data_IF_943768664672
#
_entry.id   IF_943768664672
#
_cell.length_a   1.000
_cell.length_b   1.000
_cell.length_c   1.000
_cell.angle_alpha   90.00
_cell.angle_beta   90.00
_cell.angle_gamma   90.00
#
_symmetry.space_group_name_H-M   'P 1'
#
loop_
_entity.id
_entity.type
_entity.pdbx_description
1 polymer ?
#
# COMPACT_ATOMS: atom_id res chain seq x y z
N UNK A 1 -17.57 -10.30 23.64
CA UNK A 1 -16.90 -8.68 23.88
C UNK A 1 -15.77 -8.76 22.78
N UNK A 2 -17.01 -7.37 22.12
CA UNK A 2 -16.06 -6.54 20.47
C UNK A 2 -14.96 -5.77 21.57
N UNK A 3 -13.87 -6.30 21.12
CA UNK A 3 -12.86 -5.42 21.29
C UNK A 3 -12.43 -4.17 19.90
N UNK A 4 -12.87 -3.06 20.60
CA UNK A 4 -12.36 -1.66 19.25
C UNK A 4 -10.69 -1.58 19.39
N UNK A 5 -10.12 -1.41 18.39
CA UNK A 5 -9.22 -1.51 17.80
C UNK A 5 -8.77 0.60 16.92
N UNK A 6 -8.38 1.02 18.39
CA UNK A 6 -7.93 2.82 17.62
C UNK A 6 -7.11 2.44 16.95
N UNK A 7 -6.96 3.73 16.12
CA UNK A 7 -5.46 4.15 15.31
C UNK A 7 -4.16 5.06 16.05
N UNK A 8 -5.17 5.06 17.61
CA UNK A 8 -3.76 5.51 17.99
C UNK A 8 -3.62 4.63 19.19
N UNK A 9 -3.60 2.88 19.12
CA UNK A 9 -3.03 1.79 20.10
C UNK A 9 -1.91 1.50 19.76
N UNK A 10 -1.03 2.35 18.59
CA UNK A 10 0.18 1.89 18.45
C UNK A 10 1.07 3.29 17.98
N UNK A 11 2.12 3.23 18.24
CA UNK A 11 3.33 4.72 17.78
C UNK A 11 4.34 3.97 16.39
N UNK A 12 4.43 4.66 15.47
CA UNK A 12 5.28 4.57 14.00
C UNK A 12 6.27 4.99 14.73
N UNK A 13 7.53 4.01 14.23
CA UNK A 13 8.51 4.27 15.15
C UNK A 13 10.13 4.80 13.97
N UNK A 14 9.81 4.06 12.66
CA UNK A 14 10.26 4.32 11.73
C UNK A 14 9.93 3.41 10.51
N UNK A 15 9.88 4.30 9.49
CA UNK A 15 9.29 4.09 8.02
C UNK A 15 10.77 3.87 6.88
N UNK A 16 10.21 2.64 6.40
CA UNK A 16 11.80 2.72 5.56
C UNK A 16 11.13 2.02 4.40
N UNK A 17 11.80 1.11 3.42
CA UNK A 17 11.25 1.21 2.11
C UNK A 17 11.45 -0.81 1.90
N UNK A 18 11.62 -1.03 3.17
CA UNK A 18 11.85 -2.81 3.72
C UNK A 18 10.98 -2.94 4.71
N UNK A 19 10.69 -1.87 5.58
CA UNK A 19 10.13 -2.35 6.98
C UNK A 19 9.37 -0.79 7.63
N UNK A 20 8.15 -1.20 8.47
CA UNK A 20 7.92 -0.41 8.99
C UNK A 20 7.90 -1.29 10.43
N UNK A 21 9.09 -0.07 11.09
CA UNK A 21 8.87 -0.60 12.87
C UNK A 21 8.28 0.00 14.15
N UNK A 22 6.97 -0.38 14.74
CA UNK A 22 6.13 0.49 15.80
C UNK A 22 6.30 -0.34 17.20
N UNK A 23 5.64 0.51 18.32
CA UNK A 23 5.41 -0.13 19.16
C UNK A 23 3.92 -0.02 19.57
N UNK A 24 3.16 -1.05 20.30
CA UNK A 24 2.04 -1.01 20.93
C UNK A 24 1.67 0.08 22.39
N UNK A 25 0.63 0.51 22.22
CA UNK A 25 0.50 1.49 23.38
C UNK A 25 -0.09 0.89 24.59
N UNK A 26 0.29 -0.30 24.72
CA UNK A 26 -0.13 -0.97 26.07
C UNK A 26 1.13 -1.00 27.48
N UNK A 27 0.37 -1.45 28.35
CA UNK A 27 1.31 -1.16 29.32
C UNK A 27 2.58 -2.21 29.72
N UNK A 28 2.32 -3.10 28.48
CA UNK A 28 3.43 -4.33 28.66
C UNK A 28 4.09 -4.71 27.37
N UNK A 29 4.22 -3.93 25.94
CA UNK A 29 4.80 -4.05 25.04
C UNK A 29 5.40 -2.29 24.65
N UNK A 30 4.76 -1.66 25.69
CA UNK A 30 5.25 -0.05 25.35
C UNK A 30 6.62 0.04 24.98
N UNK A 31 7.56 -0.81 25.49
CA UNK A 31 8.93 -1.06 24.78
C UNK A 31 9.26 -1.94 24.15
N UNK A 32 9.14 -2.83 23.23
CA UNK A 32 8.54 -3.58 22.09
C UNK A 32 9.02 -3.37 20.66
N UNK A 33 9.51 -3.37 19.66
CA UNK A 33 9.32 -2.85 18.59
C UNK A 33 9.49 -3.92 18.13
N UNK A 34 8.07 -3.71 17.34
CA UNK A 34 7.60 -4.94 15.90
C UNK A 34 8.26 -4.60 14.73
N UNK A 35 8.36 -5.10 13.90
CA UNK A 35 8.31 -4.88 12.47
C UNK A 35 7.60 -5.82 11.17
N UNK A 36 6.96 -4.70 10.75
CA UNK A 36 6.13 -5.49 9.67
C UNK A 36 7.46 -5.21 8.23
N UNK A 37 7.15 -6.26 7.60
CA UNK A 37 8.00 -5.89 6.76
C UNK A 37 7.71 -5.78 4.62
N UNK A 38 6.95 -4.78 5.00
CA UNK A 38 5.94 -4.21 4.27
C UNK A 38 6.09 -2.88 4.38
N UNK A 39 5.95 -2.19 3.16
CA UNK A 39 6.11 -0.55 3.32
C UNK A 39 4.57 0.29 4.01
N UNK A 40 3.64 -0.07 3.70
CA UNK A 40 1.82 -0.07 3.74
C UNK A 40 1.98 0.28 5.27
N UNK A 41 1.62 1.74 5.38
CA UNK A 41 1.06 1.90 6.66
C UNK A 41 -0.03 1.73 7.58
N UNK A 42 -0.90 0.86 6.42
CA UNK A 42 -2.15 0.27 6.80
C UNK A 42 -1.25 -0.95 7.77
N UNK A 43 -0.56 -1.88 7.35
CA UNK A 43 -0.35 -2.86 7.64
C UNK A 43 0.28 -3.08 9.10
N UNK A 44 0.93 -2.27 9.61
CA UNK A 44 0.70 -1.95 11.14
C UNK A 44 -0.71 -2.28 12.14
N UNK A 45 -1.58 -1.39 11.31
CA UNK A 45 -3.10 -1.84 11.69
C UNK A 45 -3.42 -3.33 11.51
N UNK A 46 -3.28 -3.73 10.37
CA UNK A 46 -3.33 -5.64 10.27
C UNK A 46 -2.62 -6.45 11.28
N UNK A 47 -1.20 -5.96 11.72
CA UNK A 47 -0.66 -6.27 12.22
C UNK A 47 -1.21 -6.43 13.75
N UNK A 48 -1.64 -5.16 14.15
CA UNK A 48 -1.81 -4.85 15.63
C UNK A 48 -3.68 -5.54 15.90
N UNK A 49 -4.21 -5.68 14.37
CA UNK A 49 -5.66 -6.79 14.90
C UNK A 49 -4.94 -8.08 14.88
N UNK A 50 -4.24 -8.50 14.66
CA UNK A 50 -3.78 -9.99 14.05
C UNK A 50 -3.02 -9.91 15.70
N UNK A 51 -2.75 -9.15 16.60
CA UNK A 51 -1.79 -9.23 17.81
C UNK A 51 -2.97 -9.54 18.77
N UNK A 52 -4.32 -8.42 18.52
CA UNK A 52 -5.06 -8.29 19.74
C UNK A 52 -5.97 -9.67 19.29
N UNK A 53 -6.37 -10.23 18.12
CA UNK A 53 -7.18 -11.36 18.03
C UNK A 53 -6.00 -12.53 18.74
N UNK A 54 -5.15 -12.86 18.77
CA UNK A 54 -4.00 -13.80 19.19
C UNK A 54 -3.74 -13.66 20.75
N UNK A 55 -3.97 -12.45 21.45
CA UNK A 55 -4.09 -12.14 22.59
C UNK A 55 -5.38 -12.60 23.39
N UNK A 56 -6.94 -12.45 22.44
CA UNK A 56 -8.06 -12.88 22.84
C UNK A 56 -8.12 -13.93 22.89
N UNK A 57 -7.24 -15.42 22.07
CA UNK A 57 -7.19 -16.38 22.04
C UNK A 57 -6.62 -17.23 22.68
N UNK A 58 -5.08 -16.94 23.45
CA UNK A 58 -4.16 -17.50 24.05
C UNK A 58 -3.72 -16.23 25.07
N UNK A 59 -4.54 -15.42 25.31
CA UNK A 59 -3.94 -14.67 26.16
C UNK A 59 -3.07 -13.96 26.11
N UNK A 60 -2.44 -12.66 27.14
CA UNK A 60 -1.16 -11.91 26.47
C UNK A 60 -0.35 -12.29 26.71
N UNK A 61 1.28 -11.65 26.15
CA UNK A 61 2.74 -12.21 26.74
C UNK A 61 3.53 -11.19 27.65
N UNK A 62 2.33 -10.48 28.52
CA UNK A 62 3.32 -9.95 29.57
C UNK A 62 4.27 -10.69 30.65
N UNK A 63 3.81 -12.35 31.18
CA UNK A 63 4.80 -13.03 31.96
C UNK A 63 5.09 -14.18 30.70
N UNK A 64 5.10 -13.82 29.26
CA UNK A 64 5.81 -14.84 28.76
C UNK A 64 6.47 -14.70 27.56
N UNK A 65 7.88 -14.37 27.85
CA UNK A 65 8.27 -13.96 27.00
C UNK A 65 8.95 -14.42 25.41
N UNK A 66 8.93 -15.73 25.91
CA UNK A 66 9.51 -16.37 24.67
C UNK A 66 8.30 -16.49 23.51
N UNK A 67 7.09 -16.42 24.34
CA UNK A 67 5.82 -16.61 23.35
C UNK A 67 5.77 -15.09 22.19
N UNK A 68 6.49 -14.28 23.28
CA UNK A 68 6.25 -12.78 22.98
C UNK A 68 7.60 -12.66 21.69
N UNK A 69 8.59 -13.12 21.95
CA UNK A 69 9.74 -13.34 21.24
C UNK A 69 9.03 -14.10 19.78
N UNK A 70 8.55 -15.24 19.61
CA UNK A 70 7.79 -16.01 18.73
C UNK A 70 7.10 -14.94 17.79
N UNK A 71 6.22 -14.36 18.47
CA UNK A 71 5.37 -13.36 17.91
C UNK A 71 6.26 -12.18 17.34
N UNK A 72 6.72 -11.65 17.74
CA UNK A 72 7.73 -10.43 17.44
C UNK A 72 8.19 -11.21 15.55
N UNK A 73 9.08 -12.49 15.77
CA UNK A 73 9.83 -13.16 14.95
C UNK A 73 8.82 -13.11 13.76
N UNK A 74 7.55 -13.71 14.33
CA UNK A 74 6.89 -13.97 13.19
C UNK A 74 5.90 -12.68 12.63
N UNK A 75 5.85 -12.08 12.93
CA UNK A 75 5.42 -11.06 12.53
C UNK A 75 6.83 -9.98 11.87
N UNK A 76 7.38 -10.18 12.21
CA UNK A 76 8.90 -9.75 11.39
C UNK A 76 9.00 -10.98 9.61
N UNK A 77 8.27 -12.29 9.72
CA UNK A 77 8.71 -13.04 8.93
C UNK A 77 7.29 -12.90 7.80
N UNK A 78 6.62 -12.10 7.59
CA UNK A 78 5.40 -11.72 7.51
C UNK A 78 5.70 -11.30 5.99
N UNK A 79 5.73 -12.25 4.63
CA UNK A 79 5.61 -12.09 3.24
C UNK A 79 4.20 -11.64 3.01
N UNK A 80 3.42 -10.89 1.57
CA UNK A 80 2.29 -11.21 0.94
C UNK A 80 2.53 -10.20 0.29
N UNK A 81 2.54 -11.16 -0.99
CA UNK A 81 2.57 -10.35 -2.98
C UNK A 81 2.07 -9.05 -2.72
N UNK A 82 2.23 -8.05 -3.70
CA UNK A 82 1.60 -6.98 -4.44
C UNK A 82 0.97 -6.50 -3.08
N UNK A 83 1.55 -5.83 -1.73
CA UNK A 83 1.02 -5.01 -1.24
C UNK A 83 2.41 -4.30 -0.60
N UNK A 84 2.47 -2.98 -1.07
CA UNK A 84 3.55 -2.24 -1.32
C UNK A 84 4.83 -2.67 -1.68
N UNK A 85 4.43 -3.43 -2.47
CA UNK A 85 6.25 -4.06 -3.02
C UNK A 85 6.56 -4.14 -3.81
N UNK A 86 8.13 -3.44 -3.33
CA UNK A 86 9.09 -3.15 -4.58
C UNK A 86 9.28 -4.36 -5.31
N UNK A 87 8.89 -4.75 -6.41
CA UNK A 87 8.62 -5.83 -7.42
C UNK A 87 10.73 -5.91 -7.82
N UNK A 88 10.76 -4.61 -8.39
CA UNK A 88 11.90 -4.44 -8.91
C UNK A 88 12.16 -3.11 -8.92
N UNK A 89 13.84 -2.64 -8.97
CA UNK A 89 14.06 -1.68 -8.23
C UNK A 89 13.16 -0.35 -8.88
N UNK A 90 12.83 0.48 -7.65
CA UNK A 90 11.92 2.03 -7.89
C UNK A 90 10.98 1.70 -8.64
N UNK A 91 10.25 -0.01 -8.67
CA UNK A 91 9.11 -0.40 -9.06
C UNK A 91 8.00 -0.88 -7.85
N UNK A 92 6.78 -0.18 -7.39
CA UNK A 92 6.20 -0.27 -6.23
C UNK A 92 5.36 -1.30 -6.80
N UNK A 93 4.73 -2.03 -6.30
CA UNK A 93 3.14 -3.04 -6.82
C UNK A 93 1.97 -2.76 -5.04
N UNK A 94 0.44 -2.52 -5.84
CA UNK A 94 0.37 -2.47 -4.45
C UNK A 94 -1.41 -3.36 -5.01
N UNK A 95 -2.15 -4.24 -4.06
CA UNK A 95 -3.14 -4.20 -4.52
C UNK A 95 -4.18 -3.48 -4.34
N UNK A 96 -4.52 -2.21 -3.88
CA UNK A 96 -4.99 -1.35 -3.62
C UNK A 96 -6.42 -0.99 -5.07
N UNK A 97 -7.51 -1.37 -4.50
CA UNK A 97 -8.68 -1.83 -5.88
C UNK A 97 -9.92 -0.98 -4.79
N UNK A 98 -9.96 -0.46 -3.85
CA UNK A 98 -11.54 0.37 -3.32
C UNK A 98 -10.83 1.54 -3.06
N UNK A 99 -11.54 2.62 -2.40
CA UNK A 99 -11.71 3.75 -1.75
C UNK A 99 -10.48 4.29 -0.83
N UNK A 100 -10.65 2.92 0.15
CA UNK A 100 -9.78 3.00 1.52
C UNK A 100 -8.53 2.76 1.22
N UNK A 101 -8.31 1.33 0.50
CA UNK A 101 -6.71 1.18 0.27
C UNK A 101 -6.42 2.29 -0.65
N UNK A 102 -7.01 2.73 -1.68
CA UNK A 102 -6.22 3.88 -2.50
C UNK A 102 -5.53 5.21 -1.25
N UNK A 103 -6.60 5.39 -0.65
CA UNK A 103 -6.35 6.69 0.75
C UNK A 103 -5.38 5.71 1.48
N UNK A 104 -5.49 4.49 2.02
CA UNK A 104 -3.82 3.69 2.53
C UNK A 104 -2.71 3.53 1.91
N UNK A 105 -3.22 3.34 0.47
CA UNK A 105 -1.96 3.83 -0.24
C UNK A 105 -1.37 4.70 -0.74
N UNK A 106 -1.71 5.97 -1.24
CA UNK A 106 -1.60 7.30 -1.43
C UNK A 106 -0.44 7.77 -0.09
N UNK A 107 -1.19 7.66 1.30
CA UNK A 107 -0.47 8.07 2.83
C UNK A 107 0.39 6.86 2.63
N UNK A 108 0.80 5.97 2.38
CA UNK A 108 1.70 5.34 2.54
C UNK A 108 2.87 5.78 1.58
N UNK A 109 2.69 6.35 0.35
CA UNK A 109 3.92 6.93 -0.44
C UNK A 109 4.63 8.41 -0.21
N UNK A 110 3.28 8.74 0.51
CA UNK A 110 3.44 10.07 1.12
C UNK A 110 4.46 10.08 2.27
N UNK A 111 4.32 8.72 3.18
CA UNK A 111 5.26 8.56 3.87
C UNK A 111 7.00 7.90 4.12
N UNK A 112 7.00 7.01 3.02
CA UNK A 112 8.00 6.77 2.31
C UNK A 112 8.72 8.13 1.11
N UNK A 113 8.13 8.79 0.55
CA UNK A 113 8.58 8.98 -0.70
C UNK A 113 7.67 10.84 -0.23
N UNK A 114 8.31 11.82 1.28
CA UNK A 114 7.21 12.94 1.40
C UNK A 114 7.79 14.27 -0.02
N UNK A 115 8.61 14.30 0.06
CA UNK A 115 9.28 15.19 -1.35
C UNK A 115 9.30 14.10 -2.66
N UNK A 116 8.68 13.64 -3.84
CA UNK A 116 8.55 12.61 -4.91
C UNK A 116 8.99 13.48 -5.67
N UNK A 117 10.34 13.55 -5.59
CA UNK A 117 11.01 14.17 -7.11
C UNK A 117 12.26 13.16 -7.41
N UNK A 118 12.00 12.59 -9.15
CA UNK A 118 11.30 12.86 -10.03
C UNK A 118 10.21 12.35 -9.46
N UNK A 119 8.46 12.81 -10.18
CA UNK A 119 7.37 12.53 -10.16
C UNK A 119 7.28 11.21 -10.86
N UNK A 120 6.58 10.42 -9.56
CA UNK A 120 6.33 9.03 -10.29
C UNK A 120 5.90 8.89 -11.50
N UNK A 121 5.65 7.54 -12.28
CA UNK A 121 4.81 7.16 -13.48
C UNK A 121 3.89 5.92 -12.70
N UNK A 122 2.63 6.38 -12.37
CA UNK A 122 1.31 5.28 -12.23
C UNK A 122 0.47 4.62 -13.06
N UNK A 123 0.84 3.39 -13.32
CA UNK A 123 -0.02 2.15 -13.50
C UNK A 123 -0.86 1.71 -12.71
N UNK A 124 -2.21 2.15 -13.91
CA UNK A 124 -3.40 1.86 -13.36
C UNK A 124 -4.27 0.96 -13.97
N UNK A 125 -5.12 0.25 -13.07
CA UNK A 125 -6.31 -1.01 -13.85
C UNK A 125 -7.37 -0.87 -13.13
N UNK A 126 -8.48 -1.12 -13.11
CA UNK A 126 -9.64 -1.64 -12.22
C UNK A 126 -11.10 -2.79 -13.01
N UNK A 127 -11.73 -2.86 -11.96
CA UNK A 127 -12.93 -3.59 -12.06
C UNK A 127 -14.29 -2.84 -12.11
N UNK A 128 -15.21 -3.11 -12.56
CA UNK A 128 -16.26 -2.34 -13.22
C UNK A 128 -17.15 -2.06 -11.37
N UNK A 129 -16.98 -3.48 -10.96
CA UNK A 129 -17.84 -3.27 -9.78
C UNK A 129 -17.44 -2.30 -8.64
N UNK A 130 -16.20 -1.66 -9.04
CA UNK A 130 -15.61 -0.84 -7.71
C UNK A 130 -16.10 0.71 -8.06
N UNK A 131 -15.35 1.54 -7.06
CA UNK A 131 -15.41 3.31 -7.73
C UNK A 131 -14.63 3.26 -7.95
N UNK A 132 -14.39 3.11 -9.21
CA UNK A 132 -12.62 3.59 -9.93
C UNK A 132 -12.36 5.24 -10.54
N UNK A 133 -14.18 5.80 -10.22
CA UNK A 133 -14.11 7.14 -10.88
C UNK A 133 -13.33 7.87 -9.57
N UNK A 134 -14.07 7.65 -8.44
CA UNK A 134 -13.36 8.13 -7.21
C UNK A 134 -12.23 7.76 -6.85
N UNK A 135 -11.63 6.63 -7.26
CA UNK A 135 -10.40 6.23 -7.15
C UNK A 135 -9.59 7.02 -7.91
N UNK A 136 -9.54 7.09 -9.25
CA UNK A 136 -8.72 8.13 -10.23
C UNK A 136 -8.77 9.46 -9.39
N UNK A 137 -10.33 9.95 -9.10
CA UNK A 137 -10.08 11.44 -8.76
C UNK A 137 -8.93 11.56 -7.65
N UNK A 138 -9.15 10.43 -6.60
CA UNK A 138 -8.22 10.86 -5.53
C UNK A 138 -6.86 10.78 -5.69
N UNK A 139 -6.14 9.96 -6.45
CA UNK A 139 -5.14 9.34 -7.13
C UNK A 139 -4.43 10.81 -7.58
N UNK A 140 -5.30 11.58 -8.84
CA UNK A 140 -5.09 12.66 -9.72
C UNK A 140 -4.41 13.88 -8.54
N UNK A 141 -5.57 13.98 -7.52
CA UNK A 141 -5.67 14.77 -6.30
C UNK A 141 -4.50 15.04 -5.53
N UNK A 142 -4.01 14.01 -4.90
CA UNK A 142 -3.26 13.10 -3.79
C UNK A 142 -1.74 12.21 -4.41
N UNK A 143 -1.87 12.34 -5.61
CA UNK A 143 -0.41 12.10 -6.18
C UNK A 143 -0.35 12.14 -7.45
N UNK A 144 0.41 13.19 -7.22
CA UNK A 144 0.85 14.15 -8.68
C UNK A 144 1.78 12.70 -9.57
N UNK A 145 1.56 13.00 -10.54
CA UNK A 145 2.48 12.28 -11.77
C UNK A 145 3.17 12.45 -12.71
N UNK A 146 4.30 12.28 -13.34
CA UNK A 146 4.33 12.74 -14.25
C UNK A 146 3.78 12.27 -15.69
N UNK A 147 3.23 10.98 -15.35
CA UNK A 147 2.72 10.10 -16.72
C UNK A 147 1.72 9.32 -16.00
N UNK A 148 0.41 8.76 -16.36
CA UNK A 148 -0.49 7.99 -15.61
C UNK A 148 -0.61 7.17 -16.70
N UNK A 149 -0.24 5.84 -16.86
CA UNK A 149 -0.53 5.06 -17.85
C UNK A 149 -1.94 3.87 -17.71
N UNK A 150 -2.51 3.70 -18.22
CA UNK A 150 -3.92 3.09 -17.96
C UNK A 150 -3.82 1.55 -18.44
N UNK A 151 -4.20 0.15 -18.07
CA UNK A 151 -4.01 -0.41 -18.62
C UNK A 151 -5.44 -1.74 -18.34
N UNK A 152 -5.55 -2.97 -18.88
CA UNK A 152 -6.40 -3.89 -18.50
C UNK A 152 -6.22 -5.00 -17.67
N UNK A 153 -6.76 -5.63 -16.73
CA UNK A 153 -6.40 -6.68 -16.13
C UNK A 153 -6.75 -7.76 -16.97
N UNK A 154 -6.64 -9.00 -16.39
CA UNK A 154 -7.30 -10.41 -17.22
C UNK A 154 -8.41 -10.74 -16.41
N UNK A 155 -9.57 -10.52 -16.53
CA UNK A 155 -10.80 -10.19 -15.95
C UNK A 155 -11.98 -9.80 -16.51
N UNK A 156 -13.05 -10.62 -16.47
CA UNK A 156 -14.48 -10.23 -16.87
C UNK A 156 -14.95 -9.00 -16.75
N UNK A 157 -14.61 -8.49 -15.58
CA UNK A 157 -15.42 -7.59 -15.47
C UNK A 157 -14.44 -6.26 -15.27
N UNK A 158 -13.60 -6.21 -16.21
CA UNK A 158 -12.20 -5.30 -16.70
C UNK A 158 -13.13 -3.88 -17.16
N UNK A 159 -12.46 -2.83 -16.75
CA UNK A 159 -12.68 -1.62 -17.25
C UNK A 159 -11.69 -1.30 -18.26
N UNK A 160 -11.94 -0.89 -19.40
CA UNK A 160 -11.19 -0.97 -20.10
C UNK A 160 -10.10 0.44 -20.58
N UNK A 161 -9.56 -0.03 -21.15
CA UNK A 161 -8.11 1.30 -20.86
C UNK A 161 -8.72 2.53 -21.69
N UNK A 162 -9.72 3.03 -22.33
CA UNK A 162 -9.73 3.74 -23.61
C UNK A 162 -10.75 4.28 -21.61
N UNK A 163 -11.99 3.99 -21.47
CA UNK A 163 -12.42 4.06 -20.56
C UNK A 163 -11.90 4.74 -18.93
N UNK A 164 -11.28 3.84 -19.32
CA UNK A 164 -10.24 4.57 -17.64
C UNK A 164 -9.53 6.00 -18.01
N UNK A 165 -8.48 5.69 -19.34
CA UNK A 165 -8.33 7.20 -19.99
C UNK A 165 -9.26 8.02 -19.90
N UNK A 166 -10.04 8.23 -20.20
CA UNK A 166 -11.68 9.24 -20.57
C UNK A 166 -11.81 10.13 -19.10
N UNK A 167 -11.36 8.91 -17.94
CA UNK A 167 -12.34 9.00 -16.71
C UNK A 167 -11.02 9.93 -16.17
N UNK A 168 -9.14 9.91 -16.12
CA UNK A 168 -8.32 9.90 -15.93
C UNK A 168 -8.50 11.65 -16.31
N UNK A 169 -8.78 11.56 -17.39
CA UNK A 169 -8.74 13.01 -18.32
C UNK A 169 -9.67 13.76 -17.76
N UNK A 170 -10.61 13.83 -17.16
CA UNK A 170 -11.18 14.78 -16.42
C UNK A 170 -11.02 15.50 -15.16
N UNK A 171 -9.73 14.35 -14.59
CA UNK A 171 -9.30 14.91 -13.12
C UNK A 171 -8.09 15.19 -13.00
N UNK A 172 -7.18 15.32 -14.58
CA UNK A 172 -6.05 15.83 -14.04
C UNK A 172 -5.44 16.28 -15.84
N UNK A 173 -4.32 17.32 -16.15
CA UNK A 173 -4.25 17.61 -17.58
C UNK A 173 -2.22 16.75 -17.52
N UNK A 174 -2.40 15.97 -17.03
CA UNK A 174 -1.33 15.22 -16.98
C UNK A 174 -1.25 14.27 -17.93
N UNK A 175 -0.37 13.80 -18.72
CA UNK A 175 -0.62 13.09 -20.42
C UNK A 175 -0.55 11.38 -19.71
N UNK A 176 -1.89 11.10 -20.16
CA UNK A 176 -2.62 9.91 -20.12
C UNK A 176 -2.31 9.04 -21.17
N UNK A 177 -1.68 7.74 -20.81
CA UNK A 177 -1.86 6.79 -21.88
C UNK A 177 -2.68 5.74 -21.87
N UNK A 178 -3.15 4.90 -22.96
CA UNK A 178 -3.82 3.77 -22.86
C UNK A 178 -3.27 2.10 -23.51
N UNK A 179 -3.15 1.86 -22.54
CA UNK A 179 -2.47 0.17 -23.09
C UNK A 179 -3.37 -0.86 -22.62
N UNK A 180 -4.09 -1.60 -23.72
CA UNK A 180 -4.91 -2.76 -23.22
C UNK A 180 -4.29 -3.93 -22.80
N UNK A 181 -2.51 -4.15 -23.53
CA UNK A 181 -2.26 -5.10 -22.31
C UNK A 181 -1.12 -4.78 -21.58
N UNK A 182 -0.96 -5.68 -20.27
CA UNK A 182 -0.41 -4.61 -19.35
C UNK A 182 1.02 -5.01 -19.48
N UNK A 183 2.06 -5.81 -20.09
CA UNK A 183 3.09 -5.85 -20.92
C UNK A 183 3.62 -4.31 -21.84
N UNK A 184 2.70 -4.17 -21.85
CA UNK A 184 3.00 -3.02 -23.02
C UNK A 184 2.87 -1.70 -22.43
N UNK A 185 1.77 -2.01 -21.30
CA UNK A 185 2.02 -0.29 -20.03
C UNK A 185 3.16 -0.94 -19.55
N UNK A 186 3.61 -1.70 -18.73
CA UNK A 186 4.73 -1.74 -18.02
C UNK A 186 6.00 -1.09 -18.88
N UNK A 187 6.24 -2.00 -20.44
CA UNK A 187 6.91 -1.36 -21.30
C UNK A 187 7.26 0.02 -21.50
N UNK A 188 5.98 0.80 -21.34
CA UNK A 188 5.85 2.32 -21.62
C UNK A 188 6.10 2.52 -20.93
N UNK A 189 5.96 2.24 -19.10
CA UNK A 189 6.65 3.39 -18.03
C UNK A 189 7.95 2.84 -17.65
N UNK A 190 8.72 1.59 -18.20
CA UNK A 190 10.16 1.32 -18.41
C UNK A 190 11.10 2.95 -19.44
N UNK A 191 10.00 2.61 -20.54
CA UNK A 191 10.96 3.67 -21.81
C UNK A 191 10.49 5.12 -21.28
N UNK A 192 9.82 5.38 -20.73
CA UNK A 192 9.00 6.72 -20.26
C UNK A 192 10.06 6.93 -18.52
N UNK A 193 10.63 6.28 -17.87
CA UNK A 193 11.23 6.61 -16.60
C UNK A 193 12.32 7.55 -16.61
N UNK A 194 13.10 7.39 -17.40
CA UNK A 194 14.80 7.92 -17.75
C UNK A 194 15.40 6.91 -17.33
N UNK A 195 17.73 7.39 -17.75
CA UNK A 195 18.04 6.88 -17.43
C UNK A 195 19.00 6.94 -16.11
N UNK A 196 18.05 8.01 -15.53
CA UNK A 196 18.72 8.40 -14.10
C UNK A 196 17.77 8.26 -12.85
N UNK A 197 16.79 7.50 -12.64
CA UNK A 197 15.43 7.07 -12.16
C UNK A 197 15.37 5.84 -11.86
#
# INVERSE_FOLDING_TARGET
PCREISKNAFEIREVTRNHIAFSRRNAYDKDVIWQVPICGCYQVMNAQIALEALECLLGNCESEPDRRKKWVDAVASIHWEGRMEEAAEHVLVDGAHNPGAIEAFVESIHLLYPEPEPLPIVVFSAVADKDYEWMIAYLCRYLPAKLYIVTEIPDKRRVSAEELKKVFERYTDCEVVAKSDIGDALKEAYDRRGESE
#
